data_IF_582178531520
#
_entry.id   IF_582178531520
#
_cell.length_a   1.000
_cell.length_b   1.000
_cell.length_c   1.000
_cell.angle_alpha   90.00
_cell.angle_beta   90.00
_cell.angle_gamma   90.00
#
_symmetry.space_group_name_H-M   'P 1'
#
loop_
_entity.id
_entity.type
_entity.pdbx_description
1 polymer ?
#
# COMPACT_ATOMS: atom_id res chain seq x y z
N UNK A 1 -12.67 -8.03 -11.76
CA UNK A 1 -12.36 -8.52 -10.34
C UNK A 1 -11.35 -6.76 -9.37
N UNK A 2 -11.63 -7.30 -8.19
CA UNK A 2 -11.34 -6.34 -7.55
C UNK A 2 -9.86 -5.83 -7.14
N UNK A 3 -8.94 -4.71 -6.89
CA UNK A 3 -7.83 -4.94 -6.05
C UNK A 3 -8.07 -3.77 -5.23
N UNK A 4 -7.29 -3.83 -3.92
CA UNK A 4 -7.41 -3.25 -2.56
C UNK A 4 -5.67 -2.60 -2.20
N UNK A 5 -5.80 -1.81 -2.11
CA UNK A 5 -4.36 -1.19 -1.74
C UNK A 5 -4.49 -0.44 -0.18
N UNK A 6 -3.49 -1.24 0.64
CA UNK A 6 -3.60 -0.97 1.52
C UNK A 6 -2.46 -0.45 2.61
N UNK A 7 -2.51 0.20 3.84
CA UNK A 7 -1.31 0.87 3.51
C UNK A 7 -0.96 1.26 5.40
N UNK A 8 0.15 0.78 6.55
CA UNK A 8 -0.12 1.21 7.72
C UNK A 8 1.08 2.25 7.64
N UNK A 9 1.21 3.15 8.49
CA UNK A 9 2.35 4.11 8.72
C UNK A 9 2.43 4.17 10.20
N UNK A 10 3.44 4.30 10.54
CA UNK A 10 4.02 4.63 11.96
C UNK A 10 3.48 3.72 13.27
N UNK A 11 2.63 2.01 12.59
CA UNK A 11 2.12 1.30 13.32
C UNK A 11 0.74 1.21 13.64
N UNK A 12 0.64 2.86 13.31
CA UNK A 12 -0.57 2.82 13.60
C UNK A 12 -1.86 2.03 11.90
N UNK A 13 -2.81 0.90 12.53
CA UNK A 13 -3.59 0.83 11.58
C UNK A 13 -4.57 1.44 11.25
N UNK A 14 -4.95 2.32 9.93
CA UNK A 14 -5.84 3.01 9.70
C UNK A 14 -6.81 2.66 8.86
N UNK A 15 -7.71 2.26 9.33
CA UNK A 15 -9.08 1.15 8.29
C UNK A 15 -9.67 2.06 7.83
N UNK A 16 -9.33 3.26 7.52
CA UNK A 16 -10.17 4.34 6.44
C UNK A 16 -9.16 4.22 5.07
N UNK A 17 -8.30 3.84 5.04
CA UNK A 17 -6.99 3.95 4.65
C UNK A 17 -6.23 2.81 3.13
N UNK A 18 -8.41 2.59 3.14
CA UNK A 18 -8.42 1.20 2.27
C UNK A 18 -8.87 1.67 0.56
N UNK A 19 -8.08 1.88 -0.72
CA UNK A 19 -8.58 2.45 -1.90
C UNK A 19 -8.97 0.53 -2.45
N UNK A 20 -9.49 0.81 -2.99
CA UNK A 20 -10.21 0.17 -4.03
C UNK A 20 -10.35 0.30 -5.35
N UNK A 21 -9.78 -0.56 -6.32
CA UNK A 21 -9.01 -0.30 -7.62
C UNK A 21 -10.18 -1.60 -8.89
N UNK A 22 -10.40 -1.31 -9.61
CA UNK A 22 -11.59 -2.50 -10.68
C UNK A 22 -10.02 -2.81 -11.70
N UNK A 23 -8.82 -2.23 -11.80
CA UNK A 23 -8.11 -2.35 -12.61
C UNK A 23 -6.50 -2.56 -12.43
N UNK A 24 -5.80 -3.94 -12.48
CA UNK A 24 -4.84 -4.46 -11.99
C UNK A 24 -3.70 -3.39 -12.02
N UNK A 25 -3.65 -2.44 -13.37
CA UNK A 25 -2.56 -1.59 -13.43
C UNK A 25 -2.85 -0.18 -12.80
N UNK A 26 -3.91 0.24 -12.77
CA UNK A 26 -3.92 1.41 -11.66
C UNK A 26 -4.17 1.16 -10.51
N UNK A 27 -4.00 -0.28 -9.98
CA UNK A 27 -3.62 -0.60 -8.71
C UNK A 27 -2.01 -0.58 -8.32
N UNK A 28 -1.70 -1.01 -9.53
CA UNK A 28 -0.18 -1.19 -9.32
C UNK A 28 0.60 0.14 -9.56
N UNK A 29 -0.25 0.93 -10.29
CA UNK A 29 0.61 2.18 -10.19
C UNK A 29 0.09 3.19 -9.32
N UNK A 30 -1.09 3.01 -8.16
CA UNK A 30 -1.24 3.38 -6.85
C UNK A 30 -0.87 3.09 -6.04
N UNK A 31 -0.22 1.64 -5.68
CA UNK A 31 0.95 1.06 -4.87
C UNK A 31 1.97 1.77 -4.67
N UNK A 32 2.68 1.86 -6.20
CA UNK A 32 4.18 2.67 -6.72
C UNK A 32 3.97 4.25 -6.09
N UNK A 33 2.68 4.98 -6.84
CA UNK A 33 2.77 6.32 -6.06
C UNK A 33 2.72 6.43 -3.94
N UNK A 34 2.19 5.33 -4.04
CA UNK A 34 1.67 5.22 -2.18
C UNK A 34 2.71 4.63 -1.58
N UNK A 35 3.77 3.94 -2.30
CA UNK A 35 5.24 3.86 -1.60
C UNK A 35 6.16 4.41 -1.63
N UNK A 36 6.14 5.29 -2.97
CA UNK A 36 7.00 6.51 -2.98
C UNK A 36 7.00 7.88 -1.85
N UNK A 37 5.47 7.95 -1.58
CA UNK A 37 4.81 9.24 -0.87
C UNK A 37 5.22 8.46 0.62
N UNK A 38 5.53 7.57 1.43
CA UNK A 38 5.57 7.04 2.75
C UNK A 38 6.76 6.97 2.75
N UNK A 39 8.27 7.00 1.67
CA UNK A 39 9.28 6.37 1.67
C UNK A 39 9.74 7.89 1.78
N UNK A 40 8.84 8.92 1.24
CA UNK A 40 9.51 10.54 0.98
C UNK A 40 8.96 11.09 2.01
N UNK A 41 7.99 10.80 3.30
CA UNK A 41 7.31 11.59 3.93
C UNK A 41 7.99 11.04 5.46
N UNK A 42 9.03 12.13 6.15
CA UNK A 42 9.96 12.44 7.03
C UNK A 42 9.12 12.19 8.42
N UNK A 43 7.81 12.53 8.33
CA UNK A 43 6.76 11.38 9.45
C UNK A 43 6.49 10.38 9.54
N UNK A 44 6.90 9.64 8.28
CA UNK A 44 7.26 8.81 8.33
C UNK A 44 7.87 8.04 8.75
N UNK A 45 7.89 6.52 10.42
CA UNK A 45 8.98 6.23 10.64
C UNK A 45 8.81 5.02 10.47
N UNK A 46 7.92 4.13 9.98
CA UNK A 46 7.50 2.85 10.03
C UNK A 46 6.41 2.56 8.93
N UNK A 47 6.63 1.66 7.40
CA UNK A 47 5.35 1.89 7.25
C UNK A 47 4.92 0.22 6.08
N UNK A 48 4.06 0.03 5.71
CA UNK A 48 3.65 -1.68 4.98
C UNK A 48 3.04 -0.72 3.83
N UNK A 49 3.17 -1.63 2.78
CA UNK A 49 2.28 -0.93 1.76
C UNK A 49 2.06 -2.16 0.98
N UNK A 50 0.73 -2.49 0.70
CA UNK A 50 0.47 -3.98 -0.36
C UNK A 50 -0.76 -3.49 -1.32
N UNK A 51 -0.71 -4.40 -2.31
CA UNK A 51 -1.83 -3.96 -2.64
C UNK A 51 -2.35 -5.49 -3.08
N UNK A 52 -3.49 -6.32 -2.72
CA UNK A 52 -4.15 -7.62 -2.68
C UNK A 52 -5.63 -6.96 -3.95
N UNK A 53 -5.95 -8.78 -4.38
CA UNK A 53 -6.99 -8.95 -5.06
C UNK A 53 -8.36 -9.02 -4.30
N UNK A 54 -8.99 -9.76 -4.84
CA UNK A 54 -10.05 -10.13 -3.91
C UNK A 54 -10.05 -11.10 -3.21
N UNK A 55 -9.16 -11.92 -3.10
CA UNK A 55 -9.04 -12.88 -2.39
C UNK A 55 -8.00 -12.76 -1.53
N UNK A 56 -7.82 -11.71 -0.82
CA UNK A 56 -6.24 -10.95 -0.42
C UNK A 56 -5.19 -11.37 -0.08
N UNK A 57 -4.89 -12.35 -1.95
CA UNK A 57 -3.50 -12.41 -2.48
C UNK A 57 -2.74 -11.16 -2.65
N UNK A 58 -1.35 -11.03 -2.28
CA UNK A 58 -0.49 -10.01 -2.91
C UNK A 58 -0.25 -9.97 -4.20
N UNK A 59 -0.72 -9.29 -5.37
CA UNK A 59 -0.72 -8.87 -6.78
C UNK A 59 0.78 -8.55 -6.60
N UNK A 60 1.33 -9.75 -7.76
CA UNK A 60 2.55 -9.57 -8.41
C UNK A 60 3.94 -9.08 -7.20
N UNK A 61 4.15 -9.31 -6.22
CA UNK A 61 4.91 -9.01 -5.48
C UNK A 61 4.61 -7.65 -4.91
N UNK A 62 3.17 -6.58 -5.12
CA UNK A 62 3.63 -5.43 -4.40
C UNK A 62 3.68 -5.19 -3.04
N UNK A 63 4.33 -5.58 -2.04
CA UNK A 63 4.23 -5.70 -0.80
C UNK A 63 5.28 -4.76 -0.48
N UNK A 64 5.67 -4.11 0.20
CA UNK A 64 6.73 -3.03 0.67
C UNK A 64 6.17 -2.84 2.15
N UNK A 65 7.78 -2.67 2.59
CA UNK A 65 7.79 -2.47 4.05
C UNK A 65 8.99 -1.80 4.50
N UNK A 66 8.91 -0.92 5.38
CA UNK A 66 10.16 0.06 5.93
C UNK A 66 10.61 0.62 7.13
N UNK A 67 11.51 0.31 7.93
CA UNK A 67 11.62 1.38 9.04
C UNK A 67 12.74 2.67 8.74
N UNK A 68 12.49 3.62 9.33
CA UNK A 68 13.06 5.00 9.18
C UNK A 68 13.69 5.13 10.53
N UNK A 69 15.09 5.44 10.98
CA UNK A 69 15.67 6.37 11.68
C UNK A 69 15.91 7.44 11.84
#
# INVERSE_FOLDING_TARGET
MKYYLMWISNGSFQTDKIAEYSDKSAGISAFASKWGTLEGTAEVKSYIVQLVDSNFDVVDGCKRSGTKE
#
